data_IF_245954879465
#
_entry.id   IF_245954879465
#
_cell.length_a   1.000
_cell.length_b   1.000
_cell.length_c   1.000
_cell.angle_alpha   90.00
_cell.angle_beta   90.00
_cell.angle_gamma   90.00
#
_symmetry.space_group_name_H-M   'P 1'
#
loop_
_entity.id
_entity.type
_entity.pdbx_description
1 polymer ?
#
# COMPACT_ATOMS: atom_id res chain seq x y z
N UNK A 1 27.69 -9.55 -21.93
CA UNK A 1 26.12 -9.70 -22.37
C UNK A 1 25.69 -9.07 -20.71
N UNK A 2 25.85 -8.09 -20.36
CA UNK A 2 24.95 -7.30 -19.86
C UNK A 2 23.49 -7.41 -19.82
N UNK A 3 22.54 -7.87 -19.24
CA UNK A 3 21.26 -7.70 -19.06
C UNK A 3 21.04 -6.02 -18.76
N UNK A 4 20.24 -5.43 -19.81
CA UNK A 4 19.95 -4.19 -19.64
C UNK A 4 18.24 -4.23 -19.04
N UNK A 5 18.76 -4.25 -17.66
CA UNK A 5 17.57 -4.72 -16.92
C UNK A 5 16.17 -3.18 -17.20
N UNK A 6 15.32 -3.39 -17.91
CA UNK A 6 14.43 -2.22 -18.52
C UNK A 6 13.41 -1.53 -17.18
N UNK A 7 14.55 -0.53 -16.70
CA UNK A 7 13.72 0.55 -15.38
C UNK A 7 12.20 0.13 -15.57
N UNK A 8 11.24 0.17 -14.87
CA UNK A 8 10.05 0.04 -15.02
C UNK A 8 9.35 0.98 -16.11
N UNK A 9 8.41 0.82 -17.11
CA UNK A 9 8.11 1.25 -18.16
C UNK A 9 6.78 2.76 -17.00
N UNK A 10 7.15 3.12 -17.59
CA UNK A 10 5.97 4.76 -17.06
C UNK A 10 4.28 3.82 -17.05
N UNK A 11 4.19 2.95 -18.06
CA UNK A 11 2.39 2.41 -17.23
C UNK A 11 2.83 1.35 -16.07
N UNK A 12 3.85 1.27 -16.09
CA UNK A 12 4.24 0.15 -14.43
C UNK A 12 4.30 0.97 -13.26
N UNK A 13 4.23 2.32 -13.20
CA UNK A 13 4.48 3.06 -12.04
C UNK A 13 3.67 4.70 -11.78
N UNK A 14 3.07 4.91 -13.08
CA UNK A 14 2.10 6.21 -12.56
C UNK A 14 0.86 5.50 -12.63
N UNK A 15 0.11 4.30 -13.65
CA UNK A 15 -0.87 4.03 -13.06
C UNK A 15 -1.51 3.41 -11.80
N UNK A 16 -0.49 2.09 -11.31
CA UNK A 16 -0.44 2.06 -9.61
C UNK A 16 -0.65 3.38 -8.55
N UNK A 17 0.22 4.22 -8.75
CA UNK A 17 0.11 5.21 -7.75
C UNK A 17 -1.17 6.33 -7.96
N UNK A 18 -1.58 6.54 -9.39
CA UNK A 18 -2.86 7.21 -9.47
C UNK A 18 -4.00 6.51 -8.83
N UNK A 19 -3.95 5.02 -9.35
CA UNK A 19 -5.17 4.33 -8.28
C UNK A 19 -5.05 4.64 -6.89
N UNK A 20 -4.31 4.25 -6.34
CA UNK A 20 -3.75 4.32 -4.69
C UNK A 20 -4.21 5.51 -4.28
N UNK A 21 -3.19 6.62 -5.04
CA UNK A 21 -3.77 7.89 -4.65
C UNK A 21 -5.45 8.29 -4.73
N UNK A 22 -5.99 7.94 -5.88
CA UNK A 22 -7.38 8.45 -6.06
C UNK A 22 -8.31 7.68 -5.47
N UNK A 23 -8.27 6.11 -5.20
CA UNK A 23 -8.99 4.97 -4.68
C UNK A 23 -8.83 5.37 -3.24
N UNK A 24 -7.90 5.09 -2.51
CA UNK A 24 -7.47 5.47 -0.89
C UNK A 24 -8.02 7.01 -0.59
N UNK A 25 -7.88 8.20 -1.49
CA UNK A 25 -8.62 9.19 -1.08
C UNK A 25 -9.89 9.49 -1.22
N UNK A 26 -10.69 8.74 -2.12
CA UNK A 26 -11.87 8.56 -2.30
C UNK A 26 -12.82 8.01 -1.54
N UNK A 27 -12.09 6.83 -0.66
CA UNK A 27 -12.67 5.97 0.16
C UNK A 27 -12.82 6.56 1.69
N UNK A 28 -11.47 7.46 1.80
CA UNK A 28 -11.38 8.04 3.30
C UNK A 28 -12.57 9.37 2.69
N UNK A 29 -12.45 10.32 1.66
CA UNK A 29 -13.10 11.22 1.69
C UNK A 29 -15.02 10.67 1.83
N UNK A 30 -15.21 9.73 1.29
CA UNK A 30 -16.74 8.54 1.51
C UNK A 30 -16.90 8.37 2.83
N UNK A 31 -15.81 7.74 3.99
CA UNK A 31 -15.87 7.64 5.09
C UNK A 31 -16.57 9.11 5.72
N UNK A 32 -15.17 10.16 5.45
CA UNK A 32 -15.31 11.29 6.55
C UNK A 32 -16.89 11.68 6.33
N UNK A 33 -17.43 11.56 4.87
CA UNK A 33 -18.50 12.61 4.68
C UNK A 33 -19.77 11.67 5.29
N UNK A 34 -19.93 10.25 4.87
CA UNK A 34 -20.77 9.26 5.59
C UNK A 34 -20.47 9.89 7.27
N UNK A 35 -19.60 10.14 8.28
CA UNK A 35 -18.70 10.02 9.26
C UNK A 35 -19.80 12.01 9.85
N UNK A 36 -20.11 12.79 8.78
CA UNK A 36 -20.20 14.14 8.95
C UNK A 36 -22.10 13.94 8.49
N UNK A 37 -22.61 13.13 8.24
CA UNK A 37 -24.25 12.95 7.86
C UNK A 37 -24.68 11.80 9.07
N UNK A 38 -23.83 11.54 10.10
CA UNK A 38 -24.67 11.36 11.30
C UNK A 38 -25.37 11.71 12.07
N UNK A 39 -26.55 11.32 12.28
CA UNK A 39 -27.42 11.94 13.44
C UNK A 39 -27.58 11.99 14.43
N UNK A 40 -27.12 12.92 15.50
CA UNK A 40 -26.82 12.39 17.21
C UNK A 40 -27.05 10.89 17.53
N UNK A 41 -25.74 10.61 18.31
CA UNK A 41 -26.29 9.36 18.94
C UNK A 41 -26.34 8.22 17.87
N UNK A 42 -26.03 8.36 16.37
CA UNK A 42 -25.74 7.27 15.53
C UNK A 42 -24.20 6.81 14.81
N UNK A 43 -24.05 6.06 14.55
CA UNK A 43 -22.61 5.57 14.47
C UNK A 43 -22.51 5.79 12.96
N UNK A 44 -21.23 5.21 12.38
CA UNK A 44 -21.24 5.34 11.04
C UNK A 44 -21.95 3.40 10.27
N UNK A 45 -21.48 2.69 11.85
CA UNK A 45 -21.72 1.12 11.82
C UNK A 45 -24.15 1.07 11.57
N UNK A 46 -24.60 2.56 11.46
CA UNK A 46 -25.73 2.69 11.76
C UNK A 46 -26.92 3.01 10.54
N UNK A 47 -25.66 3.63 9.81
CA UNK A 47 -26.28 4.15 8.35
C UNK A 47 -25.48 3.47 7.18
N UNK A 48 -24.18 3.53 6.98
CA UNK A 48 -23.51 2.98 6.35
C UNK A 48 -23.81 1.42 5.87
N UNK A 49 -23.99 0.17 4.77
CA UNK A 49 -24.23 -0.98 5.06
C UNK A 49 -22.36 -1.89 5.11
N UNK A 50 -22.17 -2.15 6.34
CA UNK A 50 -21.00 -3.23 6.14
C UNK A 50 -21.50 -4.11 5.53
N UNK A 51 -20.04 -4.80 4.67
CA UNK A 51 -20.06 -6.31 4.06
C UNK A 51 -20.75 -7.00 5.03
N UNK A 52 -21.96 -7.42 4.82
CA UNK A 52 -22.51 -8.09 5.99
C UNK A 52 -22.59 -10.05 6.14
N UNK A 53 -21.35 -10.28 5.16
CA UNK A 53 -20.68 -11.35 4.63
C UNK A 53 -19.48 -11.49 5.63
N UNK A 54 -19.62 -11.62 6.88
CA UNK A 54 -18.35 -11.69 7.85
C UNK A 54 -17.69 -13.21 7.24
N UNK A 55 -17.88 -14.00 6.08
CA UNK A 55 -17.60 -15.03 5.58
C UNK A 55 -16.23 -14.88 4.73
N UNK A 56 -16.58 -13.66 4.11
CA UNK A 56 -16.11 -13.52 2.92
C UNK A 56 -14.90 -12.66 3.65
N UNK A 57 -15.67 -11.58 4.78
CA UNK A 57 -14.08 -10.78 5.01
C UNK A 57 -13.40 -11.49 5.37
N UNK A 58 -13.72 -12.59 6.08
CA UNK A 58 -12.63 -13.44 6.63
C UNK A 58 -11.87 -14.13 5.90
N UNK A 59 -12.43 -14.55 4.70
CA UNK A 59 -11.27 -15.13 3.68
C UNK A 59 -10.58 -14.53 3.28
N UNK A 60 -11.14 -13.39 2.48
CA UNK A 60 -10.37 -12.23 1.80
C UNK A 60 -8.95 -11.77 2.94
N UNK A 61 -9.52 -11.18 4.19
CA UNK A 61 -8.38 -10.84 5.02
C UNK A 61 -7.60 -12.28 5.33
N UNK A 62 -8.01 -13.23 5.59
CA UNK A 62 -6.69 -14.41 5.80
C UNK A 62 -6.20 -14.50 4.27
N UNK A 63 -6.53 -14.35 3.04
CA UNK A 63 -5.45 -14.79 2.06
C UNK A 63 -4.61 -13.24 2.21
N UNK A 64 -5.22 -12.16 2.45
CA UNK A 64 -4.54 -11.10 2.49
C UNK A 64 -3.51 -10.79 3.57
N UNK A 65 -3.47 -11.35 4.88
CA UNK A 65 -2.48 -11.80 5.79
C UNK A 65 -1.31 -12.72 5.22
N UNK A 66 -1.40 -14.05 4.79
CA UNK A 66 -0.69 -14.89 4.54
C UNK A 66 -0.06 -14.39 3.10
N UNK A 67 -0.66 -13.76 2.03
CA UNK A 67 0.20 -12.91 0.99
C UNK A 67 0.99 -11.84 1.78
N UNK A 68 1.08 -11.40 2.39
CA UNK A 68 1.72 -10.18 2.96
C UNK A 68 3.23 -10.80 3.57
N UNK A 69 2.88 -11.60 4.61
CA UNK A 69 3.46 -12.37 4.89
C UNK A 69 4.91 -13.24 4.27
N UNK A 70 4.40 -13.90 3.29
CA UNK A 70 5.28 -14.55 2.47
C UNK A 70 5.90 -13.31 1.75
N UNK A 71 5.15 -12.30 1.01
CA UNK A 71 6.01 -11.51 0.46
C UNK A 71 7.12 -10.57 0.86
N UNK A 72 6.73 -10.28 2.08
CA UNK A 72 7.59 -9.55 3.62
C UNK A 72 8.76 -10.49 3.69
N UNK A 73 8.82 -11.76 3.92
CA UNK A 73 9.83 -13.11 3.68
C UNK A 73 10.23 -12.80 2.53
N UNK A 74 9.53 -12.96 1.42
CA UNK A 74 10.94 -12.69 0.31
C UNK A 74 11.64 -12.08 0.06
N UNK A 75 11.03 -10.78 0.10
CA UNK A 75 11.87 -9.48 -0.02
C UNK A 75 12.92 -9.64 1.37
N UNK A 76 12.64 -10.13 2.47
CA UNK A 76 13.66 -9.83 3.45
C UNK A 76 14.73 -10.80 3.45
N UNK A 77 14.19 -11.83 2.62
CA UNK A 77 15.57 -13.31 2.75
C UNK A 77 16.27 -12.48 1.26
N UNK A 78 15.09 -11.91 -0.13
CA UNK A 78 16.06 -11.57 -1.31
C UNK A 78 16.96 -10.70 -0.78
N UNK A 79 16.44 -9.66 0.14
CA UNK A 79 17.48 -8.54 0.56
C UNK A 79 19.03 -8.69 1.15
N UNK A 80 18.87 -9.99 1.72
CA UNK A 80 19.85 -10.41 2.32
C UNK A 80 21.09 -11.43 1.88
N UNK A 81 20.26 -12.02 0.47
CA UNK A 81 20.78 -12.59 -0.42
C UNK A 81 21.85 -11.69 -1.34
N UNK A 82 21.18 -10.63 -1.71
CA UNK A 82 21.71 -9.96 -2.90
C UNK A 82 22.18 -8.75 -2.38
N UNK A 83 22.69 -8.19 -0.87
CA UNK A 83 23.54 -7.34 -0.31
C UNK A 83 24.61 -7.32 -0.06
N UNK A 84 25.58 -9.09 -0.26
CA UNK A 84 26.12 -9.58 0.76
C UNK A 84 26.99 -8.95 1.79
N UNK A 85 27.65 -7.63 1.00
CA UNK A 85 28.33 -7.02 2.01
C UNK A 85 27.71 -5.77 3.19
N UNK A 86 26.26 -6.04 3.27
CA UNK A 86 25.43 -5.46 3.97
C UNK A 86 25.60 -6.41 5.19
N UNK A 87 25.97 -6.49 6.73
CA UNK A 87 25.26 -7.55 8.01
C UNK A 87 24.07 -7.24 8.17
N UNK A 88 23.99 -8.27 8.56
CA UNK A 88 22.36 -8.22 9.50
C UNK A 88 22.26 -7.50 10.45
N UNK A 89 21.40 -6.44 10.94
CA UNK A 89 20.26 -6.38 9.98
C UNK A 89 20.01 -5.34 8.91
N UNK A 90 20.73 -5.12 9.11
CA UNK A 90 21.28 -3.91 7.84
C UNK A 90 20.70 -4.56 6.25
N UNK A 91 20.82 -5.34 5.98
CA UNK A 91 20.61 -6.17 4.97
C UNK A 91 18.96 -5.87 4.68
N UNK A 92 18.31 -6.83 5.26
CA UNK A 92 17.11 -6.70 5.89
C UNK A 92 16.40 -5.29 5.97
N UNK A 93 16.80 -3.79 6.41
CA UNK A 93 16.47 -2.91 6.10
C UNK A 93 16.90 -2.27 4.43
N UNK A 94 17.99 -2.70 3.47
CA UNK A 94 17.93 -2.27 2.43
C UNK A 94 16.89 -2.07 1.92
N UNK A 95 15.43 -3.10 2.11
CA UNK A 95 14.60 -3.31 1.17
C UNK A 95 13.22 -3.12 1.94
N UNK A 96 13.61 -1.59 2.66
CA UNK A 96 12.53 -1.26 4.31
C UNK A 96 10.95 -0.82 3.10
N UNK A 97 11.45 -0.27 2.10
CA UNK A 97 10.27 0.47 1.50
C UNK A 97 8.78 -0.96 1.25
N UNK A 98 9.71 -1.71 0.71
CA UNK A 98 8.95 -3.42 0.59
C UNK A 98 8.47 -3.79 1.73
N UNK A 99 9.51 -3.62 2.89
CA UNK A 99 8.76 -4.18 3.75
C UNK A 99 7.42 -3.43 5.01
N UNK A 100 7.99 -1.72 4.54
CA UNK A 100 6.65 -1.15 5.20
C UNK A 100 5.46 -1.49 4.37
N UNK A 101 5.73 -1.74 2.80
CA UNK A 101 4.33 -1.72 1.94
C UNK A 101 3.20 -3.43 2.68
N UNK A 102 4.21 -4.34 2.50
CA UNK A 102 3.65 -5.26 3.11
C UNK A 102 2.84 -5.57 4.50
N UNK A 103 3.70 -4.92 5.30
CA UNK A 103 3.05 -4.58 6.71
C UNK A 103 1.89 -3.77 6.85
N UNK A 104 1.95 -2.38 6.13
CA UNK A 104 0.82 -2.06 6.08
C UNK A 104 -0.69 -2.63 5.25
N UNK A 105 -0.18 -3.59 3.97
CA UNK A 105 -1.62 -4.31 3.29
C UNK A 105 -1.80 -5.57 4.61
N UNK A 106 -0.87 -5.72 5.69
CA UNK A 106 -0.87 -6.89 6.18
C UNK A 106 -1.56 -6.67 7.64
N UNK A 107 -1.28 -5.47 7.89
CA UNK A 107 -2.52 -4.90 8.72
C UNK A 107 -3.97 -4.21 8.64
N UNK A 108 -4.24 -4.32 7.08
CA UNK A 108 -5.25 -3.81 6.73
C UNK A 108 -6.30 -5.72 7.00
N UNK A 109 -5.12 -7.00 6.37
CA UNK A 109 -5.68 -7.97 6.51
C UNK A 109 -5.85 -8.14 8.39
N UNK A 110 -4.78 -8.04 9.37
CA UNK A 110 -5.69 -8.25 10.77
C UNK A 110 -6.75 -7.30 10.82
N UNK A 111 -6.96 -5.80 10.80
CA UNK A 111 -7.91 -5.48 11.09
C UNK A 111 -9.68 -6.27 10.22
N UNK A 112 -9.32 -6.51 9.18
CA UNK A 112 -10.61 -7.53 8.60
C UNK A 112 -10.79 -8.96 9.14
N UNK A 113 -9.67 -9.25 9.50
CA UNK A 113 -10.01 -10.88 10.42
C UNK A 113 -10.57 -10.74 11.84
N UNK A 114 -10.03 -9.50 12.54
CA UNK A 114 -10.44 -8.83 13.81
C UNK A 114 -12.10 -8.23 13.86
N UNK A 115 -12.48 -7.57 12.58
CA UNK A 115 -14.01 -7.66 12.34
C UNK A 115 -14.65 -8.41 11.78
N UNK A 116 -13.60 -9.48 11.23
CA UNK A 116 -15.13 -10.78 10.86
C UNK A 116 -15.01 -11.74 12.34
N UNK A 117 -14.59 -11.52 13.34
CA UNK A 117 -14.75 -11.86 14.53
C UNK A 117 -15.67 -11.02 15.31
N UNK A 118 -16.52 -10.10 15.22
CA UNK A 118 -16.93 -8.52 15.79
C UNK A 118 -15.72 -7.90 16.62
N UNK A 119 -14.31 -8.35 16.82
CA UNK A 119 -14.04 -7.73 17.63
C UNK A 119 -13.07 -6.16 17.38
N UNK A 120 -13.41 -5.53 16.45
CA UNK A 120 -13.78 -4.57 15.68
C UNK A 120 -15.09 -3.56 14.76
N UNK A 121 -15.50 -2.46 14.93
CA UNK A 121 -16.54 -1.67 14.68
C UNK A 121 -16.64 -2.58 13.18
N UNK A 122 -17.87 -3.07 12.62
CA UNK A 122 -17.55 -2.33 11.24
C UNK A 122 -17.12 -1.64 10.55
N UNK A 123 -17.04 -1.86 9.27
CA UNK A 123 -16.17 -1.07 8.36
C UNK A 123 -14.52 -0.42 8.78
N UNK A 124 -14.23 -0.80 9.73
CA UNK A 124 -12.93 -0.62 10.43
C UNK A 124 -11.79 -1.24 9.12
N UNK A 125 -11.55 -2.61 8.27
CA UNK A 125 -10.84 -2.82 7.65
C UNK A 125 -11.38 -1.90 6.41
N UNK A 126 -11.98 -1.50 5.91
CA UNK A 126 -11.82 -0.03 4.72
C UNK A 126 -11.05 1.27 5.09
N UNK A 127 -11.38 1.38 6.10
CA UNK A 127 -10.50 2.75 6.73
C UNK A 127 -9.06 2.57 6.79
N UNK A 128 -8.80 0.88 7.33
CA UNK A 128 -7.14 0.40 6.98
C UNK A 128 -6.76 0.40 6.04
N UNK A 129 -7.89 0.32 5.40
CA UNK A 129 -7.11 -0.19 3.65
C UNK A 129 -7.10 1.10 2.71
N UNK A 130 -7.52 2.39 3.23
CA UNK A 130 -7.65 3.82 2.70
C UNK A 130 -6.45 4.10 3.28
N UNK A 131 -6.32 4.04 4.82
CA UNK A 131 -5.19 4.75 5.24
C UNK A 131 -3.63 3.61 4.41
N UNK A 132 -3.76 2.73 4.28
CA UNK A 132 -2.16 1.85 3.54
C UNK A 132 -2.39 2.17 2.01
N UNK A 133 -3.39 2.72 1.45
CA UNK A 133 -3.44 3.10 -0.24
C UNK A 133 -3.02 4.39 0.00
N UNK A 134 -2.80 5.75 1.13
CA UNK A 134 -2.32 6.72 1.17
C UNK A 134 -0.78 6.13 1.51
N UNK A 135 -0.19 5.82 2.64
CA UNK A 135 0.54 5.75 2.95
C UNK A 135 1.78 5.02 1.56
N UNK A 136 0.67 4.03 1.11
CA UNK A 136 1.74 3.40 -0.98
C UNK A 136 2.22 4.33 -1.60
N UNK A 137 0.76 5.55 -1.84
CA UNK A 137 1.67 7.13 -2.42
C UNK A 137 2.55 7.02 -1.35
N UNK A 138 2.49 7.39 -0.78
CA UNK A 138 4.15 8.27 -0.03
C UNK A 138 5.21 7.25 -0.47
N UNK A 139 4.99 6.30 0.20
CA UNK A 139 5.89 5.22 0.34
C UNK A 139 6.72 5.25 -1.43
N UNK A 140 5.80 5.22 -2.65
CA UNK A 140 6.50 5.19 -4.06
C UNK A 140 7.00 6.98 -4.25
N UNK A 141 6.42 7.56 -3.95
CA UNK A 141 7.16 8.82 -4.30
C UNK A 141 8.63 8.99 -3.31
N UNK A 142 8.66 8.41 -1.99
CA UNK A 142 9.94 8.14 -1.66
C UNK A 142 10.81 7.34 -2.31
N UNK A 143 10.71 6.24 -2.88
CA UNK A 143 11.02 4.96 -3.71
C UNK A 143 11.82 5.34 -4.70
N UNK A 144 10.36 6.36 -5.61
CA UNK A 144 11.66 6.95 -6.90
C UNK A 144 12.45 7.86 -6.19
N UNK A 145 12.65 8.42 -5.45
CA UNK A 145 13.90 9.43 -4.90
C UNK A 145 15.27 8.95 -4.38
N UNK A 146 15.22 7.59 -3.93
CA UNK A 146 15.82 6.96 -3.67
C UNK A 146 16.61 6.25 -4.98
N UNK A 147 16.64 6.13 -5.96
CA UNK A 147 17.16 5.75 -7.11
C UNK A 147 18.56 6.68 -7.38
N UNK A 148 19.84 6.19 -7.53
CA UNK A 148 20.93 6.70 -7.37
C UNK A 148 21.14 7.50 -9.06
N UNK A 149 20.58 6.62 -10.50
CA UNK A 149 20.74 6.91 -11.25
C UNK A 149 19.84 8.39 -11.60
N UNK A 150 19.92 9.66 -12.14
CA UNK A 150 18.92 10.22 -12.88
C UNK A 150 17.87 10.08 -13.82
N UNK A 151 18.89 9.15 -14.60
CA UNK A 151 18.01 8.66 -15.48
C UNK A 151 16.68 7.68 -14.80
N UNK A 152 16.80 7.06 -13.80
CA UNK A 152 16.10 5.72 -13.57
C UNK A 152 15.48 6.68 -12.29
N UNK A 153 15.75 7.39 -11.69
CA UNK A 153 14.66 8.66 -10.55
C UNK A 153 14.02 10.07 -11.04
N UNK A 154 14.29 10.45 -12.39
CA UNK A 154 13.56 11.00 -13.75
C UNK A 154 12.45 10.07 -14.08
N UNK A 155 12.54 8.96 -14.18
CA UNK A 155 11.54 7.66 -15.37
C UNK A 155 10.96 7.47 -13.77
N UNK A 156 11.15 7.81 -12.50
CA UNK A 156 10.47 6.90 -11.61
C UNK A 156 9.43 8.76 -11.32
N UNK A 157 10.15 9.59 -11.41
CA UNK A 157 9.12 10.95 -10.96
C UNK A 157 8.73 11.60 -11.84
N UNK A 158 9.56 11.97 -13.30
CA UNK A 158 8.88 12.87 -14.91
C UNK A 158 7.40 12.31 -15.15
N UNK A 159 6.67 11.84 -14.42
CA UNK A 159 5.21 11.43 -14.76
C UNK A 159 4.20 11.44 -14.46
N UNK A 160 4.48 12.94 -14.48
CA UNK A 160 3.78 14.46 -14.38
C UNK A 160 3.39 14.59 -15.53
N UNK A 161 2.37 14.73 -16.23
CA UNK A 161 2.15 15.71 -18.04
C UNK A 161 2.67 17.15 -17.47
N UNK A 162 3.32 17.64 -18.39
CA UNK A 162 3.58 19.30 -18.53
C UNK A 162 4.64 19.35 -18.48
N UNK A 163 5.81 18.82 -17.91
CA UNK A 163 7.38 19.37 -18.04
C UNK A 163 8.17 19.58 -19.11
N UNK A 164 8.83 20.39 -20.21
CA UNK A 164 9.18 20.29 -20.92
C UNK A 164 10.66 20.08 -21.00
N UNK A 165 11.11 19.34 -21.41
CA UNK A 165 12.56 19.00 -21.40
C UNK A 165 13.66 20.41 -21.77
N UNK A 166 13.85 20.98 -21.19
CA UNK A 166 14.85 22.42 -21.81
C UNK A 166 16.06 21.45 -22.31
N UNK A 167 16.81 21.62 -23.49
CA UNK A 167 18.08 20.96 -24.11
C UNK A 167 19.43 21.92 -23.03
#
# INVERSE_FOLDING_TARGET
MGATGQSGDFKGHAIPAFFFFGFGTFFLVLSLLRSQSLPPGRTLCDIHVPERNFGLIRAVSFVLVVATTLGFIYEGVGGCITTVDIPWPGCFSHQATHQILYLSFGFVGIVGLLESFKRFPADSSRMALSLALLLEYVLWNEHALMKKDDTDRRGHMLQAPGCPLSS
#
